data_IF_621142570547
#
_entry.id   IF_621142570547
#
_cell.length_a   1.000
_cell.length_b   1.000
_cell.length_c   1.000
_cell.angle_alpha   90.00
_cell.angle_beta   90.00
_cell.angle_gamma   90.00
#
_symmetry.space_group_name_H-M   'P 1'
#
loop_
_entity.id
_entity.type
_entity.pdbx_description
1 polymer ?
#
# COMPACT_ATOMS: atom_id res chain seq x y z
N UNK A 1 44.23 4.88 -30.95
CA UNK A 1 44.43 3.65 -32.08
C UNK A 1 43.48 2.56 -31.38
N UNK A 2 41.67 2.79 -31.93
CA UNK A 2 41.17 3.13 -33.47
C UNK A 2 40.92 1.70 -33.90
N UNK A 3 39.97 0.95 -34.10
CA UNK A 3 39.13 0.05 -35.19
C UNK A 3 38.02 -0.28 -33.83
N UNK A 4 36.61 0.51 -34.16
CA UNK A 4 35.53 0.95 -35.50
C UNK A 4 35.49 -0.49 -36.22
N UNK A 5 34.51 -1.48 -35.91
CA UNK A 5 33.84 -2.13 -36.41
C UNK A 5 32.10 -2.03 -36.89
N UNK A 6 32.15 -1.26 -37.63
CA UNK A 6 30.21 -0.89 -38.43
C UNK A 6 29.73 -2.60 -39.02
N UNK A 7 28.55 -2.81 -38.73
CA UNK A 7 27.70 -3.25 -39.70
C UNK A 7 26.47 -3.38 -39.48
N UNK A 8 25.80 -2.65 -40.27
CA UNK A 8 24.66 -1.95 -40.73
C UNK A 8 23.58 -3.09 -41.49
N UNK A 9 22.18 -3.31 -42.03
CA UNK A 9 21.53 -4.00 -42.48
C UNK A 9 20.59 -4.79 -41.85
N UNK A 10 19.15 -5.08 -41.21
CA UNK A 10 18.22 -4.56 -42.19
C UNK A 10 16.91 -4.26 -41.98
N UNK A 11 15.72 -3.66 -41.76
CA UNK A 11 14.50 -4.02 -41.58
C UNK A 11 13.97 -5.35 -42.30
N UNK A 12 13.07 -6.08 -41.81
CA UNK A 12 12.32 -7.04 -42.63
C UNK A 12 11.15 -6.64 -42.15
N UNK A 13 10.22 -5.58 -43.17
CA UNK A 13 8.74 -5.84 -42.59
C UNK A 13 8.04 -7.28 -42.77
N UNK A 14 7.46 -7.74 -41.59
CA UNK A 14 6.60 -8.73 -41.89
C UNK A 14 5.54 -8.44 -41.79
N UNK A 15 5.21 -9.03 -43.74
CA UNK A 15 3.44 -8.88 -44.14
C UNK A 15 2.59 -9.78 -43.37
N UNK A 16 1.74 -9.35 -42.29
CA UNK A 16 0.37 -10.36 -41.68
C UNK A 16 -0.30 -10.79 -43.20
N UNK A 17 -0.52 -12.30 -42.96
CA UNK A 17 -1.79 -12.86 -43.45
C UNK A 17 -3.23 -12.29 -43.34
N UNK A 18 -4.19 -11.92 -44.18
CA UNK A 18 -5.35 -11.57 -43.76
C UNK A 18 -6.12 -12.65 -44.06
N UNK A 19 -7.92 -12.38 -43.61
CA UNK A 19 -8.41 -13.70 -43.44
C UNK A 19 -9.03 -14.27 -42.40
N UNK A 20 -10.05 -13.59 -41.66
CA UNK A 20 -11.43 -13.97 -40.73
C UNK A 20 -12.89 -13.41 -40.98
N UNK A 21 -13.30 -13.69 -41.98
CA UNK A 21 -14.66 -12.66 -41.69
C UNK A 21 -15.47 -13.08 -40.52
N UNK A 22 -15.76 -12.46 -39.84
CA UNK A 22 -17.16 -12.12 -38.53
C UNK A 22 -18.17 -12.15 -39.20
N UNK A 23 -19.19 -13.09 -39.55
CA UNK A 23 -20.62 -12.68 -40.26
C UNK A 23 -21.02 -12.35 -38.97
N UNK A 24 -21.55 -11.10 -38.45
CA UNK A 24 -22.58 -10.52 -38.09
C UNK A 24 -24.15 -11.11 -37.84
N UNK A 25 -24.41 -11.76 -36.80
CA UNK A 25 -25.95 -12.15 -36.80
C UNK A 25 -26.48 -11.05 -35.88
N UNK A 26 -27.32 -10.54 -36.71
CA UNK A 26 -28.17 -9.53 -35.94
C UNK A 26 -29.10 -10.19 -35.31
N UNK A 27 -29.51 -10.61 -33.89
CA UNK A 27 -30.91 -10.60 -33.41
C UNK A 27 -31.67 -9.60 -32.64
N UNK A 28 -32.88 -9.29 -33.32
CA UNK A 28 -33.73 -7.93 -32.20
C UNK A 28 -34.13 -8.43 -31.01
N UNK A 29 -34.14 -8.02 -30.23
CA UNK A 29 -35.91 -8.07 -28.94
C UNK A 29 -36.20 -7.37 -29.63
N UNK A 30 -37.34 -7.72 -29.82
CA UNK A 30 -39.18 -6.95 -29.19
C UNK A 30 -38.89 -5.89 -28.30
N UNK A 31 -39.88 -4.48 -29.00
CA UNK A 31 -40.01 -3.72 -27.99
C UNK A 31 -41.07 -3.47 -27.08
N UNK A 32 -41.21 -2.70 -25.85
CA UNK A 32 -42.37 -2.67 -24.94
C UNK A 32 -42.23 -0.99 -24.73
N UNK A 33 -43.59 -0.06 -25.45
CA UNK A 33 -44.00 1.26 -25.59
C UNK A 33 -43.80 1.39 -23.73
N UNK A 34 -43.07 2.69 -23.72
CA UNK A 34 -43.55 3.49 -22.60
C UNK A 34 -43.31 4.91 -23.18
N UNK A 35 -44.80 5.75 -22.50
CA UNK A 35 -45.19 7.32 -22.72
C UNK A 35 -44.78 8.35 -23.05
N UNK A 36 -44.38 9.32 -23.56
CA UNK A 36 -44.33 10.69 -23.28
C UNK A 36 -44.82 10.89 -22.36
N UNK A 37 -44.60 11.96 -21.58
CA UNK A 37 -44.60 13.39 -20.99
C UNK A 37 -43.42 13.97 -21.42
N UNK A 38 -44.08 15.44 -22.10
CA UNK A 38 -43.37 16.60 -22.02
C UNK A 38 -43.00 17.40 -21.04
N UNK A 39 -41.69 17.73 -21.10
CA UNK A 39 -41.60 19.54 -20.63
C UNK A 39 -40.78 20.09 -21.03
N UNK A 40 -40.72 20.78 -21.45
CA UNK A 40 -40.17 21.92 -22.27
C UNK A 40 -39.35 23.53 -21.62
N UNK A 41 -38.28 23.41 -21.06
CA UNK A 41 -38.14 24.87 -21.54
C UNK A 41 -36.20 24.69 -21.88
N UNK A 42 -35.85 25.97 -22.40
CA UNK A 42 -35.32 26.79 -23.40
C UNK A 42 -33.65 26.55 -22.73
N UNK A 43 -33.14 26.22 -22.98
CA UNK A 43 -30.77 27.16 -22.74
C UNK A 43 -31.04 28.62 -22.80
N UNK A 44 -30.21 29.43 -22.08
CA UNK A 44 -29.66 30.90 -21.72
C UNK A 44 -28.09 30.85 -21.93
N UNK A 45 -27.91 31.66 -23.15
CA UNK A 45 -26.44 31.65 -23.29
C UNK A 45 -25.81 32.93 -22.29
N UNK A 46 -24.49 32.22 -21.97
CA UNK A 46 -23.89 33.18 -21.85
C UNK A 46 -22.21 33.19 -22.19
N UNK A 47 -21.53 33.72 -22.82
CA UNK A 47 -20.49 34.23 -22.88
C UNK A 47 -19.43 34.00 -23.03
N UNK A 48 -18.06 33.15 -24.07
CA UNK A 48 -17.10 33.14 -24.01
C UNK A 48 -16.54 34.76 -23.81
N UNK A 49 -15.27 34.90 -23.09
CA UNK A 49 -14.52 36.38 -23.84
C UNK A 49 -12.99 35.33 -23.88
N UNK A 50 -12.77 36.12 -24.65
CA UNK A 50 -11.05 35.36 -24.76
C UNK A 50 -10.54 36.56 -24.16
N UNK A 51 -9.52 36.20 -23.42
CA UNK A 51 -8.10 37.37 -22.89
C UNK A 51 -6.64 36.56 -23.34
N UNK A 52 -6.16 37.22 -24.74
CA UNK A 52 -5.08 36.92 -24.91
C UNK A 52 -4.37 37.67 -24.18
N UNK A 53 -3.04 36.84 -24.11
CA UNK A 53 -1.96 37.83 -23.65
C UNK A 53 -0.60 36.78 -23.35
N UNK A 54 0.36 37.17 -23.92
CA UNK A 54 1.25 36.31 -24.72
C UNK A 54 2.14 37.26 -23.81
N UNK A 55 2.57 36.48 -22.22
CA UNK A 55 4.21 37.58 -22.14
C UNK A 55 5.40 36.56 -21.83
N UNK A 56 6.11 36.63 -22.62
CA UNK A 56 7.55 35.87 -22.78
C UNK A 56 8.29 36.14 -21.48
N UNK A 57 8.43 35.63 -20.61
CA UNK A 57 9.23 35.92 -19.58
C UNK A 57 10.58 35.00 -20.41
N UNK A 58 11.61 36.17 -20.00
CA UNK A 58 12.79 35.65 -21.01
C UNK A 58 13.73 34.94 -19.44
N UNK A 59 14.22 34.02 -19.74
CA UNK A 59 15.30 33.11 -19.34
C UNK A 59 16.36 33.81 -18.69
N UNK A 60 17.04 33.94 -17.74
CA UNK A 60 18.25 34.43 -17.70
C UNK A 60 19.36 33.02 -17.87
N UNK A 61 20.37 33.29 -18.58
CA UNK A 61 21.54 32.63 -18.87
C UNK A 61 22.67 31.52 -17.98
N UNK A 62 22.82 30.27 -17.87
CA UNK A 62 23.62 29.81 -17.19
C UNK A 62 25.07 30.61 -17.09
N UNK A 63 25.39 31.06 -15.61
CA UNK A 63 26.42 31.33 -15.11
C UNK A 63 27.12 30.13 -14.19
N UNK A 64 28.28 29.89 -14.67
CA UNK A 64 28.92 28.67 -13.96
C UNK A 64 29.24 29.30 -12.37
N UNK A 65 28.77 29.09 -11.31
CA UNK A 65 29.87 29.18 -9.97
C UNK A 65 30.28 27.76 -9.27
N UNK A 66 31.82 27.93 -9.20
CA UNK A 66 32.62 27.19 -8.69
C UNK A 66 32.45 26.39 -7.34
N UNK A 67 32.56 25.36 -7.32
CA UNK A 67 32.52 24.09 -5.78
C UNK A 67 33.19 25.72 -5.29
N UNK A 68 33.16 25.16 -4.10
CA UNK A 68 34.29 25.28 -2.61
C UNK A 68 33.40 25.78 -1.39
N UNK A 69 33.84 24.23 -0.74
CA UNK A 69 33.56 24.11 0.34
C UNK A 69 32.16 23.53 1.49
N UNK A 70 32.47 22.87 2.10
CA UNK A 70 32.09 22.47 3.03
C UNK A 70 31.51 23.65 4.27
N UNK A 71 29.95 23.38 4.35
CA UNK A 71 29.59 24.47 5.32
C UNK A 71 28.43 23.65 6.26
N UNK A 72 28.94 23.11 7.71
CA UNK A 72 28.63 22.26 8.56
C UNK A 72 27.31 23.49 8.87
N UNK A 73 25.53 23.23 8.28
CA UNK A 73 24.31 23.62 8.46
C UNK A 73 23.97 22.77 10.31
N UNK A 74 24.33 22.74 11.47
CA UNK A 74 23.36 22.76 12.23
C UNK A 74 21.86 23.32 12.50
N UNK A 75 21.16 22.55 11.87
CA UNK A 75 19.65 23.05 12.21
C UNK A 75 19.31 22.38 13.17
N UNK A 76 19.34 23.26 14.39
CA UNK A 76 18.59 22.72 16.11
C UNK A 76 17.22 23.42 15.55
N UNK A 77 16.49 21.84 15.44
CA UNK A 77 14.49 21.75 15.24
C UNK A 77 14.68 21.39 16.64
N UNK A 78 14.21 22.48 17.88
CA UNK A 78 13.69 21.91 19.00
C UNK A 78 12.14 20.77 18.56
N UNK A 79 12.90 19.75 19.04
CA UNK A 79 12.08 19.06 19.10
C UNK A 79 11.59 18.89 20.84
N UNK A 80 10.73 18.78 20.92
CA UNK A 80 10.43 18.40 22.46
C UNK A 80 10.20 17.28 22.80
N UNK A 81 11.08 16.90 23.76
CA UNK A 81 11.24 15.27 24.25
C UNK A 81 10.10 14.09 24.68
N UNK A 82 9.62 13.57 23.64
CA UNK A 82 8.75 12.59 23.85
C UNK A 82 8.80 12.19 25.43
N UNK A 83 7.96 12.38 26.11
CA UNK A 83 8.13 11.65 27.52
C UNK A 83 7.74 10.45 27.54
N UNK A 84 8.84 9.32 26.94
CA UNK A 84 8.25 7.79 27.02
C UNK A 84 8.22 7.38 28.46
N UNK A 85 7.00 7.02 28.60
CA UNK A 85 5.78 6.40 29.49
C UNK A 85 6.93 4.97 30.12
N UNK A 86 7.65 4.59 31.32
CA UNK A 86 7.59 3.49 31.84
C UNK A 86 6.76 2.26 31.72
N UNK A 87 7.02 1.19 30.85
CA UNK A 87 6.00 0.43 30.99
C UNK A 87 6.81 -0.56 29.70
N UNK A 88 5.89 -2.06 29.41
CA UNK A 88 6.20 -2.59 28.42
C UNK A 88 5.87 -2.16 27.48
N UNK A 89 7.03 -1.96 26.15
CA UNK A 89 6.25 -1.57 24.40
C UNK A 89 4.65 -2.01 24.53
N UNK A 90 4.48 -1.21 24.14
CA UNK A 90 2.99 -1.59 23.73
C UNK A 90 2.04 -0.69 22.19
N UNK A 91 1.08 -1.21 22.00
CA UNK A 91 0.29 -0.04 21.15
C UNK A 91 -0.94 -0.71 20.86
N UNK A 92 -1.87 0.72 19.97
CA UNK A 92 -3.02 -0.15 19.81
C UNK A 92 -2.96 -0.53 18.21
N UNK A 93 -3.54 -1.21 17.88
CA UNK A 93 -4.10 -1.71 16.01
C UNK A 93 -5.40 -1.57 15.76
N UNK A 94 -5.54 -0.77 14.65
CA UNK A 94 -7.07 -1.26 14.21
C UNK A 94 -6.57 -1.53 12.85
N UNK A 95 -6.90 -2.83 12.03
CA UNK A 95 -6.77 -3.41 10.79
C UNK A 95 -8.12 -4.04 9.82
N UNK A 96 -7.76 -3.65 8.80
CA UNK A 96 -8.84 -4.62 7.75
C UNK A 96 -8.20 -4.43 6.68
N UNK A 97 -8.31 -5.55 5.58
CA UNK A 97 -7.49 -5.99 4.20
C UNK A 97 -6.65 -5.85 4.81
N UNK A 98 -5.58 -5.42 3.91
CA UNK A 98 -3.83 -4.25 3.59
C UNK A 98 -3.60 -3.35 4.70
N UNK A 99 -4.88 -2.73 4.86
CA UNK A 99 -4.63 -1.44 5.74
C UNK A 99 -4.49 -1.59 7.22
N UNK A 100 -3.55 -0.90 8.02
CA UNK A 100 -3.63 -0.95 9.13
C UNK A 100 -3.34 0.00 9.95
N UNK A 101 -3.88 0.65 10.97
CA UNK A 101 -3.69 1.98 11.98
C UNK A 101 -3.00 2.16 13.11
N UNK A 102 -2.22 2.12 13.52
CA UNK A 102 -1.22 1.70 14.76
C UNK A 102 -1.06 3.37 15.60
N UNK A 103 -1.33 2.70 16.75
CA UNK A 103 -0.74 3.79 18.08
C UNK A 103 -0.28 3.69 19.13
N UNK A 104 1.05 3.82 18.69
CA UNK A 104 2.13 3.79 19.90
C UNK A 104 2.42 4.31 21.19
N UNK A 105 1.94 3.62 22.27
CA UNK A 105 1.24 4.31 23.11
C UNK A 105 2.68 5.03 24.24
N UNK A 106 3.37 4.63 24.23
CA UNK A 106 4.94 5.13 24.36
C UNK A 106 4.96 6.57 23.94
N UNK A 107 4.70 6.97 22.64
CA UNK A 107 4.59 7.94 22.23
C UNK A 107 4.09 8.68 21.36
N UNK A 108 3.40 8.29 21.44
CA UNK A 108 1.49 8.46 20.85
C UNK A 108 1.84 8.95 19.18
N UNK A 109 2.64 7.96 18.62
CA UNK A 109 2.97 8.38 17.06
C UNK A 109 1.59 7.17 16.82
N UNK A 110 1.33 8.07 15.27
CA UNK A 110 0.25 7.15 14.63
C UNK A 110 0.50 7.03 13.07
N UNK A 111 0.40 5.68 13.21
CA UNK A 111 0.91 5.40 11.51
C UNK A 111 0.11 4.36 10.78
N UNK A 112 -0.30 5.00 9.42
CA UNK A 112 -1.41 4.67 8.87
C UNK A 112 -0.78 3.55 7.82
N UNK A 113 -0.76 2.35 7.89
CA UNK A 113 0.00 1.65 6.26
C UNK A 113 -1.13 1.22 5.41
N UNK A 114 -1.04 1.43 4.17
CA UNK A 114 -2.07 0.69 2.88
C UNK A 114 -2.98 1.59 3.05
N UNK A 115 -3.34 2.95 2.87
CA UNK A 115 -4.60 3.40 3.25
C UNK A 115 -6.07 2.98 2.55
N UNK A 116 -6.41 2.55 3.37
CA UNK A 116 -8.46 2.14 2.96
C UNK A 116 -9.31 2.43 3.74
N UNK A 117 -9.92 3.80 4.07
CA UNK A 117 -10.70 3.81 5.30
C UNK A 117 -11.84 4.12 5.22
N UNK A 118 -12.55 3.88 3.53
CA UNK A 118 -14.07 4.15 3.55
C UNK A 118 -14.08 3.55 1.82
N UNK A 119 -15.51 3.75 1.65
CA UNK A 119 -15.27 3.49 -0.05
C UNK A 119 -15.19 1.96 -0.35
N UNK A 120 -15.47 1.96 -1.71
CA UNK A 120 -15.12 0.47 -2.66
C UNK A 120 -13.69 0.48 -3.22
N UNK A 121 -12.77 -1.08 -2.43
CA UNK A 121 -11.91 -0.88 -3.60
C UNK A 121 -12.25 -1.36 -4.90
N UNK A 122 -11.52 -0.71 -5.75
CA UNK A 122 -11.81 -0.96 -7.33
C UNK A 122 -10.14 -0.61 -7.53
N UNK A 123 -10.05 -1.38 -9.10
CA UNK A 123 -8.94 -1.16 -10.10
C UNK A 123 -9.40 -0.50 -11.22
N UNK A 124 -8.84 0.65 -11.48
CA UNK A 124 -8.90 1.35 -12.69
C UNK A 124 -10.17 2.20 -12.36
N UNK A 125 -11.21 2.19 -11.70
CA UNK A 125 -12.42 3.25 -11.27
C UNK A 125 -13.59 2.20 -12.04
N UNK A 126 -13.16 0.43 -12.22
CA UNK A 126 -13.66 -0.03 -13.04
C UNK A 126 -14.61 -0.86 -11.99
N UNK A 127 -15.41 -0.73 -11.42
CA UNK A 127 -16.14 -1.77 -10.36
C UNK A 127 -17.34 -2.32 -11.37
N UNK A 128 -17.55 -2.54 -12.33
CA UNK A 128 -17.80 -4.18 -13.43
C UNK A 128 -16.45 -5.31 -13.32
N UNK A 129 -15.30 -4.65 -12.95
CA UNK A 129 -14.15 -5.49 -13.11
C UNK A 129 -14.04 -6.23 -11.82
N UNK A 130 -13.91 -5.36 -10.64
CA UNK A 130 -13.63 -5.67 -9.21
C UNK A 130 -14.18 -4.57 -8.40
N UNK A 131 -14.99 -4.87 -7.23
CA UNK A 131 -15.37 -4.42 -6.58
C UNK A 131 -15.02 -5.35 -5.16
N UNK A 132 -14.22 -4.61 -4.02
CA UNK A 132 -14.20 -5.26 -2.81
C UNK A 132 -14.88 -4.14 -1.81
N UNK A 133 -15.79 -4.98 -0.89
CA UNK A 133 -16.17 -4.20 0.21
C UNK A 133 -16.15 -4.56 1.64
N UNK A 134 -15.40 -3.56 2.07
CA UNK A 134 -15.42 -3.74 3.66
C UNK A 134 -16.24 -3.94 4.33
N UNK A 135 -16.82 -4.96 5.06
CA UNK A 135 -17.87 -4.92 6.19
C UNK A 135 -18.19 -3.95 7.56
N UNK A 136 -16.90 -3.64 8.07
CA UNK A 136 -16.60 -2.66 9.06
C UNK A 136 -16.72 -1.12 8.93
N UNK A 137 -16.18 -0.76 7.07
CA UNK A 137 -16.59 0.18 6.48
C UNK A 137 -18.13 0.45 6.64
N UNK A 138 -18.47 1.97 7.45
CA UNK A 138 -19.49 1.90 6.45
C UNK A 138 -19.60 2.28 4.69
N UNK A 139 -20.44 2.19 4.18
CA UNK A 139 -20.48 2.45 2.74
C UNK A 139 -20.30 3.84 2.36
N UNK A 140 -20.26 4.68 3.41
CA UNK A 140 -20.13 6.28 3.24
C UNK A 140 -19.34 7.00 4.69
N UNK A 141 -19.30 6.13 5.55
CA UNK A 141 -18.28 6.56 6.53
C UNK A 141 -17.08 5.58 7.29
N UNK A 142 -16.17 6.39 7.83
CA UNK A 142 -14.92 6.17 8.63
C UNK A 142 -15.33 4.66 9.34
N UNK A 143 -14.13 3.82 9.68
CA UNK A 143 -14.20 2.35 10.11
C UNK A 143 -14.65 2.83 11.75
N UNK A 144 -15.62 1.87 12.30
CA UNK A 144 -15.82 1.86 13.63
C UNK A 144 -15.97 3.44 14.08
N UNK A 145 -15.56 3.82 15.28
CA UNK A 145 -15.71 4.77 16.02
C UNK A 145 -14.21 5.97 15.62
N UNK A 146 -14.02 6.10 14.28
CA UNK A 146 -12.70 6.44 13.87
C UNK A 146 -13.23 8.29 13.47
N UNK A 147 -13.08 9.20 13.74
CA UNK A 147 -13.36 10.64 13.72
C UNK A 147 -12.63 10.99 12.48
N UNK A 148 -13.29 12.33 11.55
CA UNK A 148 -11.96 12.55 10.77
C UNK A 148 -10.76 13.44 11.59
N UNK A 149 -11.06 14.09 12.66
CA UNK A 149 -10.02 14.27 13.85
C UNK A 149 -9.01 13.25 13.73
N UNK A 150 -9.71 12.20 14.25
CA UNK A 150 -8.52 10.99 14.31
C UNK A 150 -7.73 10.75 13.25
N UNK A 151 -8.28 10.86 12.02
CA UNK A 151 -7.60 10.49 10.65
C UNK A 151 -6.50 11.83 10.19
N UNK A 152 -7.21 13.27 10.91
CA UNK A 152 -6.59 13.96 10.85
C UNK A 152 -5.27 14.28 11.82
N UNK A 153 -5.11 13.38 12.86
CA UNK A 153 -3.52 13.63 13.89
C UNK A 153 -3.07 12.46 13.17
N UNK A 154 -2.94 11.45 12.06
CA UNK A 154 -1.93 10.72 11.43
C UNK A 154 -0.77 11.65 11.12
N UNK A 155 0.48 10.82 12.31
CA UNK A 155 2.11 11.56 11.94
C UNK A 155 2.77 11.17 10.64
N UNK A 156 2.09 9.55 10.52
CA UNK A 156 3.08 9.24 9.08
C UNK A 156 2.06 8.07 8.43
N UNK A 157 2.06 8.18 7.15
CA UNK A 157 1.71 7.63 5.76
C UNK A 157 2.77 6.25 5.71
N UNK A 158 2.94 5.01 5.20
CA UNK A 158 3.63 3.93 5.12
C UNK A 158 2.84 3.22 3.79
N UNK A 159 3.18 3.37 2.68
CA UNK A 159 2.73 2.48 1.62
C UNK A 159 3.57 1.50 0.66
N UNK A 160 2.91 0.04 0.72
CA UNK A 160 3.96 -1.02 0.40
C UNK A 160 4.22 -0.50 -1.13
N UNK A 161 2.43 -0.65 -2.12
CA UNK A 161 2.73 -1.24 -3.37
C UNK A 161 1.76 0.07 -3.83
N UNK A 162 1.89 0.51 -5.06
CA UNK A 162 0.79 1.64 -5.83
C UNK A 162 -0.81 0.64 -6.11
N UNK A 163 -0.90 -0.68 -6.18
CA UNK A 163 -2.13 -0.81 -7.04
C UNK A 163 -2.83 -0.51 -5.39
N UNK A 164 -4.80 -0.26 -6.29
CA UNK A 164 -5.28 0.16 -5.55
C UNK A 164 -6.08 -0.29 -3.84
N UNK A 165 -5.63 -1.75 -4.45
CA UNK A 165 -5.89 -2.20 -2.77
C UNK A 165 -4.85 -2.07 -1.32
N UNK A 166 -3.71 -1.15 -1.55
CA UNK A 166 -2.78 -0.70 -0.76
C UNK A 166 -2.75 0.90 -1.16
N UNK A 167 -2.73 1.44 -2.13
CA UNK A 167 -2.77 2.91 -2.57
C UNK A 167 -4.09 3.36 -2.67
N UNK A 168 -5.10 2.84 -1.87
CA UNK A 168 -6.49 3.49 -2.09
C UNK A 168 -6.97 4.69 -2.57
N UNK A 169 -7.13 5.46 -3.62
CA UNK A 169 -6.65 6.92 -3.96
C UNK A 169 -8.07 7.51 -3.95
N UNK A 170 -9.61 6.76 -3.54
CA UNK A 170 -10.58 8.02 -2.49
C UNK A 170 -9.87 8.25 -1.07
N UNK A 171 -9.46 7.23 -0.50
CA UNK A 171 -8.85 7.43 1.16
C UNK A 171 -7.56 9.05 0.54
N UNK A 172 -6.83 8.31 0.03
CA UNK A 172 -5.55 9.51 -0.06
C UNK A 172 -5.82 10.47 -0.45
N UNK A 173 -6.74 10.71 -1.40
CA UNK A 173 -7.66 12.27 -1.89
C UNK A 173 -8.06 12.92 -0.52
N UNK A 174 -8.62 12.02 0.56
CA UNK A 174 -9.59 12.56 1.88
C UNK A 174 -8.25 13.34 2.65
N UNK A 175 -7.37 12.61 3.05
CA UNK A 175 -5.77 12.57 4.08
C UNK A 175 -5.79 14.12 3.20
N UNK A 176 -5.10 14.88 4.62
CA UNK A 176 -4.30 15.88 4.58
C UNK A 176 -2.96 15.37 3.80
N UNK A 177 -2.15 16.52 3.06
CA UNK A 177 -1.04 16.12 2.01
C UNK A 177 0.05 16.88 2.41
N UNK A 178 0.13 17.43 3.72
CA UNK A 178 1.17 17.13 4.16
C UNK A 178 1.57 16.73 5.55
N UNK A 179 0.79 15.40 5.60
CA UNK A 179 1.34 14.65 6.31
C UNK A 179 2.77 13.80 5.33
N UNK A 180 3.46 13.52 6.59
CA UNK A 180 4.65 12.82 5.83
C UNK A 180 4.08 11.34 4.87
N UNK A 181 4.74 10.74 4.51
CA UNK A 181 4.92 9.63 3.36
C UNK A 181 6.01 9.09 3.13
N UNK A 182 6.09 7.41 3.55
CA UNK A 182 7.60 6.82 3.32
C UNK A 182 6.30 6.09 2.44
N UNK A 183 6.72 5.72 1.38
CA UNK A 183 6.33 4.36 0.06
C UNK A 183 7.44 3.57 -0.80
N UNK A 184 6.92 2.69 -1.40
CA UNK A 184 7.83 1.98 -2.38
C UNK A 184 7.66 2.90 -3.39
N UNK A 185 8.74 2.58 -4.23
CA UNK A 185 9.01 4.05 -5.36
C UNK A 185 7.99 4.40 -6.14
N UNK A 186 7.26 2.92 -6.93
CA UNK A 186 6.03 2.98 -7.39
C UNK A 186 4.65 3.87 -6.84
N UNK A 187 4.46 3.80 -5.67
CA UNK A 187 3.62 4.52 -4.70
C UNK A 187 3.46 5.39 -4.56
N UNK A 188 4.88 6.33 -4.26
CA UNK A 188 5.44 7.36 -4.16
C UNK A 188 5.23 8.57 -5.41
N UNK A 189 5.33 7.66 -6.37
CA UNK A 189 4.74 8.53 -7.91
C UNK A 189 3.24 8.51 -7.68
N UNK A 190 2.52 7.63 -7.36
CA UNK A 190 0.93 7.83 -7.09
C UNK A 190 0.58 9.03 -6.07
N UNK A 191 1.23 9.04 -5.09
CA UNK A 191 1.02 10.15 -4.17
C UNK A 191 1.39 10.92 -3.94
N UNK A 192 2.48 11.40 -4.87
CA UNK A 192 3.49 12.72 -5.33
C UNK A 192 1.89 13.37 -6.64
N UNK A 193 1.90 12.51 -7.31
CA UNK A 193 0.45 12.66 -8.04
C UNK A 193 -0.86 13.37 -7.76
N UNK A 194 -1.33 12.68 -6.61
CA UNK A 194 -2.11 13.35 -5.65
C UNK A 194 -1.74 14.92 -4.90
N UNK A 195 -0.67 15.11 -4.93
CA UNK A 195 -0.31 16.55 -4.80
C UNK A 195 -0.15 16.50 -3.06
N UNK A 196 0.47 15.42 -2.35
CA UNK A 196 0.88 15.30 -1.33
C UNK A 196 3.04 15.96 -1.31
N UNK A 197 2.87 16.53 -0.08
CA UNK A 197 4.50 17.35 -0.32
C UNK A 197 5.34 16.89 0.01
N UNK A 198 5.28 16.04 1.05
CA UNK A 198 6.22 15.17 2.01
C UNK A 198 6.05 13.95 2.08
N UNK A 199 6.84 13.31 0.87
CA UNK A 199 7.12 12.00 0.04
C UNK A 199 8.36 11.20 0.01
N UNK A 200 8.63 10.49 0.79
CA UNK A 200 10.09 9.77 0.78
C UNK A 200 10.12 8.52 -0.14
N UNK A 201 10.10 8.40 -1.61
CA UNK A 201 10.38 6.70 -1.75
C UNK A 201 11.63 6.43 -1.39
N UNK A 202 11.26 4.63 -0.43
CA UNK A 202 12.30 3.53 0.11
C UNK A 202 12.18 2.90 -1.14
N UNK A 203 13.99 2.79 -1.95
CA UNK A 203 14.41 1.36 -2.07
C UNK A 203 14.44 0.43 -1.53
N UNK A 204 14.70 -0.74 -1.78
CA UNK A 204 15.05 -2.18 -1.45
C UNK A 204 16.43 -2.17 -0.76
N UNK A 205 16.90 -2.92 0.77
CA UNK A 205 18.01 -2.90 1.34
C UNK A 205 18.48 -0.83 1.91
N UNK A 206 17.62 0.10 1.53
CA UNK A 206 18.28 1.28 2.62
C UNK A 206 16.84 1.60 3.34
N UNK A 207 17.39 2.95 4.01
CA UNK A 207 16.46 3.07 5.43
C UNK A 207 16.25 4.50 5.24
N UNK A 208 15.32 4.68 5.68
CA UNK A 208 14.67 6.45 6.49
C UNK A 208 14.27 6.58 7.58
N UNK A 209 13.79 7.76 7.83
CA UNK A 209 13.20 7.92 8.91
C UNK A 209 11.82 8.87 9.12
N UNK A 210 10.61 9.15 9.49
CA UNK A 210 9.13 9.87 9.24
C UNK A 210 9.39 9.83 10.71
N UNK A 211 8.65 11.06 10.75
CA UNK A 211 8.15 11.36 12.42
C UNK A 211 8.60 10.73 13.25
N UNK A 212 9.83 10.50 13.23
CA UNK A 212 10.51 9.95 14.51
C UNK A 212 10.32 7.97 14.08
N UNK A 213 9.95 8.04 13.31
CA UNK A 213 9.85 6.14 12.87
C UNK A 213 10.83 5.90 11.92
N UNK A 214 12.28 5.27 12.29
CA UNK A 214 13.13 4.48 11.19
C UNK A 214 12.38 2.96 10.81
N UNK A 215 12.33 3.37 9.41
CA UNK A 215 12.30 2.58 8.73
C UNK A 215 13.07 1.74 7.51
N UNK A 216 13.08 0.62 7.28
CA UNK A 216 13.99 -0.33 6.45
C UNK A 216 12.92 -0.63 4.99
N UNK A 217 13.43 -0.78 3.95
CA UNK A 217 12.86 -1.66 3.04
C UNK A 217 13.02 -2.80 2.69
N UNK A 218 12.71 -3.60 2.69
CA UNK A 218 12.88 -5.06 2.08
C UNK A 218 12.38 -5.63 0.84
N UNK A 219 12.59 -6.47 -0.05
CA UNK A 219 12.12 -6.82 -1.19
C UNK A 219 11.15 -7.93 -0.98
N UNK A 220 9.68 -7.20 -0.99
CA UNK A 220 8.59 -8.04 -0.73
C UNK A 220 8.24 -8.47 -2.12
N UNK A 221 6.58 -8.14 -2.65
CA UNK A 221 5.37 -8.71 -3.41
C UNK A 221 6.61 -8.83 -4.48
N UNK A 222 6.02 -10.29 -5.23
CA UNK A 222 6.08 -9.98 -6.89
C UNK A 222 4.53 -9.52 -7.90
N UNK A 223 4.53 -8.51 -7.76
CA UNK A 223 2.95 -8.09 -8.24
C UNK A 223 3.04 -8.11 -9.75
N UNK A 224 2.68 -8.20 -10.93
CA UNK A 224 2.48 -8.32 -12.24
C UNK A 224 3.58 -9.21 -12.85
N UNK A 225 4.28 -9.10 -13.88
CA UNK A 225 5.01 -9.94 -14.76
C UNK A 225 6.30 -9.85 -14.12
N UNK A 226 6.82 -11.39 -14.61
CA UNK A 226 8.27 -11.92 -13.23
C UNK A 226 9.36 -10.87 -13.72
N UNK A 227 9.07 -9.78 -14.95
CA UNK A 227 10.15 -8.69 -14.86
C UNK A 227 10.12 -7.42 -13.68
N UNK A 228 9.11 -7.42 -13.24
CA UNK A 228 8.74 -6.31 -12.52
C UNK A 228 9.29 -6.16 -11.49
N UNK A 229 9.71 -4.77 -11.05
CA UNK A 229 10.16 -4.70 -9.58
C UNK A 229 9.34 -5.11 -8.32
N UNK A 230 9.94 -5.88 -7.72
CA UNK A 230 9.06 -6.00 -6.46
C UNK A 230 8.58 -5.25 -5.49
N UNK A 231 7.80 -5.09 -4.79
CA UNK A 231 7.12 -4.12 -4.08
C UNK A 231 7.87 -4.50 -2.59
N UNK A 232 7.50 -3.75 -1.92
CA UNK A 232 8.17 -3.56 -0.51
C UNK A 232 7.51 -4.25 0.59
N UNK A 233 8.13 -5.03 1.62
CA UNK A 233 8.32 -5.24 2.80
C UNK A 233 8.82 -3.99 3.33
N UNK A 234 8.53 -3.82 4.62
CA UNK A 234 8.79 -2.83 6.12
C UNK A 234 9.42 -3.20 6.86
N UNK A 235 10.10 -3.24 7.53
CA UNK A 235 10.17 -2.81 9.27
C UNK A 235 10.02 -1.55 10.00
N UNK A 236 9.33 -1.08 10.75
CA UNK A 236 9.09 -0.14 11.00
C UNK A 236 9.96 -0.75 12.50
N UNK A 237 10.67 0.22 13.39
CA UNK A 237 11.57 0.63 14.00
C UNK A 237 10.75 1.76 15.06
N UNK A 238 9.86 1.62 15.98
CA UNK A 238 9.76 2.67 17.24
C UNK A 238 10.61 2.23 18.37
N UNK A 239 11.23 3.31 18.67
CA UNK A 239 12.75 2.92 19.72
C UNK A 239 12.83 1.46 20.20
N UNK A 240 12.75 1.02 20.76
CA UNK A 240 13.23 -1.21 21.35
C UNK A 240 11.98 -1.70 20.40
N UNK A 241 11.16 -0.91 19.60
CA UNK A 241 9.63 -2.14 19.16
C UNK A 241 9.79 -2.16 17.96
N UNK A 242 10.54 -3.14 17.15
CA UNK A 242 10.47 -4.12 16.08
C UNK A 242 9.36 -4.22 14.80
N UNK A 243 8.58 -3.61 14.21
CA UNK A 243 7.23 -4.26 13.39
C UNK A 243 7.67 -4.66 11.77
N UNK A 244 7.78 -5.87 11.73
CA UNK A 244 7.50 -6.70 9.93
C UNK A 244 6.17 -6.23 9.18
N UNK A 245 5.88 -5.58 8.71
CA UNK A 245 5.05 -5.56 7.38
C UNK A 245 5.52 -6.30 6.35
N UNK A 246 4.73 -7.02 5.64
CA UNK A 246 4.74 -7.90 4.40
C UNK A 246 3.44 -8.72 4.03
N UNK A 247 2.93 -7.83 2.54
CA UNK A 247 1.54 -7.87 2.70
C UNK A 247 1.09 -8.70 1.89
N UNK A 248 1.94 -9.37 1.02
CA UNK A 248 1.90 -11.00 0.61
C UNK A 248 1.96 -12.15 0.76
N UNK A 249 3.33 -12.24 1.94
CA UNK A 249 3.74 -12.83 2.21
C UNK A 249 4.82 -13.81 1.22
N UNK A 250 5.32 -13.06 0.13
CA UNK A 250 6.24 -13.24 -0.70
C UNK A 250 7.22 -12.17 -0.60
N UNK A 251 8.83 -12.74 0.19
CA UNK A 251 9.91 -11.97 0.03
C UNK A 251 11.10 -12.86 -0.42
N UNK A 252 12.02 -12.25 -0.23
CA UNK A 252 13.49 -12.63 -0.60
C UNK A 252 13.73 -12.93 1.12
N UNK A 253 14.49 -14.12 0.81
CA UNK A 253 15.14 -14.53 1.80
C UNK A 253 16.38 -13.57 2.90
N UNK A 254 17.15 -13.51 2.06
CA UNK A 254 18.64 -12.76 2.32
C UNK A 254 18.28 -10.98 3.35
N UNK A 255 16.95 -10.47 2.11
CA UNK A 255 16.24 -8.99 2.41
C UNK A 255 16.01 -9.33 3.48
N UNK A 256 15.21 -10.30 4.36
CA UNK A 256 14.58 -10.39 5.17
C UNK A 256 15.53 -10.87 6.85
N UNK A 257 16.55 -11.40 6.49
CA UNK A 257 17.78 -12.10 7.01
C UNK A 257 18.47 -10.69 7.81
N UNK A 258 18.71 -9.84 7.11
CA UNK A 258 19.57 -8.75 7.21
C UNK A 258 18.52 -7.72 8.13
N UNK A 259 17.19 -7.76 8.33
CA UNK A 259 16.44 -7.11 9.04
C UNK A 259 15.64 -8.10 10.59
N UNK A 260 16.41 -9.05 10.45
CA UNK A 260 15.61 -10.04 11.40
C UNK A 260 17.07 -9.94 13.16
N UNK A 261 16.34 -10.31 14.16
CA UNK A 261 14.80 -10.25 14.30
C UNK A 261 14.10 -9.03 14.69
N UNK A 262 12.65 -9.45 14.60
CA UNK A 262 12.09 -8.08 15.15
C UNK A 262 10.90 -8.57 15.82
N UNK A 263 10.15 -7.97 16.39
CA UNK A 263 8.90 -8.24 17.38
C UNK A 263 7.60 -8.57 17.41
N UNK A 264 7.32 -8.02 16.25
CA UNK A 264 6.04 -8.08 15.66
C UNK A 264 6.30 -8.19 13.85
N UNK A 265 5.24 -9.33 13.50
CA UNK A 265 5.21 -9.65 12.13
C UNK A 265 3.76 -9.43 11.38
N UNK A 266 3.32 -8.64 10.79
CA UNK A 266 2.11 -8.29 10.02
C UNK A 266 2.24 -9.29 8.91
N UNK A 267 1.45 -10.17 8.28
CA UNK A 267 1.34 -11.02 7.26
C UNK A 267 0.17 -11.56 7.29
N UNK A 268 -0.36 -12.01 5.94
CA UNK A 268 -1.44 -13.13 5.28
C UNK A 268 -1.28 -14.51 6.29
N UNK A 269 -1.77 -15.33 7.30
CA UNK A 269 -2.27 -16.37 7.61
C UNK A 269 -2.46 -17.17 6.75
N UNK A 270 -3.41 -16.74 5.54
CA UNK A 270 -3.97 -17.40 4.44
C UNK A 270 -3.92 -17.18 3.34
N UNK A 271 -3.91 -18.25 2.38
CA UNK A 271 -3.57 -18.03 0.55
C UNK A 271 -4.93 -17.29 0.00
N UNK A 272 -4.62 -16.37 -0.68
CA UNK A 272 -5.73 -16.24 -1.77
C UNK A 272 -5.05 -16.56 -3.23
N UNK A 273 -5.73 -16.76 -3.58
CA UNK A 273 -5.30 -17.14 -5.29
C UNK A 273 -6.41 -16.22 -6.26
N UNK A 274 -5.49 -15.57 -7.55
CA UNK A 274 -6.91 -15.05 -8.35
C UNK A 274 -5.94 -15.69 -9.83
N UNK A 275 -7.25 -16.30 -10.39
CA UNK A 275 -7.03 -17.23 -11.61
C UNK A 275 -5.80 -18.18 -11.49
N UNK A 276 -5.73 -19.01 -10.77
CA UNK A 276 -4.61 -20.11 -10.02
C UNK A 276 -3.70 -19.71 -9.59
N UNK A 277 -2.85 -17.99 -9.64
CA UNK A 277 -1.96 -17.73 -9.53
C UNK A 277 -1.97 -17.12 -7.89
N UNK A 278 -0.57 -17.02 -6.77
CA UNK A 278 -0.69 -16.66 -5.52
C UNK A 278 -1.12 -15.37 -5.54
N UNK A 279 -1.97 -14.75 -4.67
CA UNK A 279 -1.71 -13.09 -4.69
C UNK A 279 -1.49 -13.27 -2.93
N UNK A 280 -1.72 -13.92 -2.38
CA UNK A 280 -0.59 -14.29 -0.67
C UNK A 280 -0.22 -15.85 -0.99
N UNK A 281 0.94 -15.84 -0.56
CA UNK A 281 1.97 -17.08 -0.01
C UNK A 281 1.00 -18.03 0.44
N UNK A 282 1.58 -19.07 0.51
CA UNK A 282 1.06 -20.15 1.52
C UNK A 282 1.62 -19.92 3.09
N UNK A 283 0.69 -20.75 3.54
CA UNK A 283 0.70 -21.19 5.13
C UNK A 283 2.78 -20.99 5.55
N UNK A 284 2.67 -22.39 4.69
CA UNK A 284 4.27 -22.74 4.73
C UNK A 284 5.33 -21.35 4.49
N UNK A 285 4.96 -20.59 3.44
CA UNK A 285 6.02 -19.24 3.59
C UNK A 285 5.36 -18.26 4.70
N UNK A 286 4.96 -17.98 5.07
CA UNK A 286 4.46 -17.69 6.76
C UNK A 286 5.47 -18.54 7.98
N UNK A 287 5.19 -19.63 7.88
CA UNK A 287 6.27 -20.20 8.44
C UNK A 287 7.59 -19.92 8.32
N UNK A 288 8.25 -20.24 6.89
CA UNK A 288 9.13 -19.70 6.72
C UNK A 288 9.94 -18.42 7.09
N UNK A 289 9.02 -17.19 6.79
CA UNK A 289 9.06 -16.22 6.95
C UNK A 289 9.52 -15.55 8.55
N UNK A 290 8.81 -16.19 9.39
CA UNK A 290 8.34 -16.50 10.86
C UNK A 290 9.83 -16.91 11.39
N UNK A 291 10.17 -18.25 10.55
CA UNK A 291 11.86 -18.78 11.54
C UNK A 291 12.80 -17.53 11.11
N UNK A 292 12.37 -17.28 9.96
CA UNK A 292 13.50 -15.87 10.01
C UNK A 292 13.65 -14.72 11.06
N UNK A 293 12.59 -14.40 11.02
CA UNK A 293 12.14 -13.11 11.75
C UNK A 293 11.93 -13.25 13.15
N UNK A 294 11.66 -14.36 13.74
CA UNK A 294 11.48 -14.72 15.27
C UNK A 294 10.44 -14.07 15.71
N UNK A 295 9.09 -13.99 15.51
CA UNK A 295 9.10 -12.28 16.63
C UNK A 295 8.19 -13.47 17.41
N UNK A 296 7.84 -12.17 18.42
CA UNK A 296 7.28 -12.58 20.19
C UNK A 296 5.53 -12.23 19.08
N UNK A 297 4.87 -11.73 18.89
CA UNK A 297 3.62 -11.59 17.98
C UNK A 297 3.22 -11.45 16.60
N UNK A 298 2.85 -12.27 16.60
CA UNK A 298 1.99 -12.35 15.00
C UNK A 298 0.56 -11.67 14.82
N UNK A 299 0.45 -11.15 13.82
CA UNK A 299 -0.84 -10.27 13.54
C UNK A 299 -1.29 -10.60 12.46
N UNK A 300 -2.30 -11.79 11.87
CA UNK A 300 -2.34 -12.20 10.48
C UNK A 300 -3.52 -10.95 9.53
N UNK A 301 -3.34 -10.53 8.62
CA UNK A 301 -3.95 -10.14 7.58
C UNK A 301 -5.19 -10.82 7.09
N UNK A 302 -6.19 -10.36 7.12
CA UNK A 302 -7.50 -10.69 7.15
C UNK A 302 -7.95 -9.80 6.14
N UNK A 303 -7.94 -10.51 5.19
CA UNK A 303 -8.28 -10.17 3.50
C UNK A 303 -9.97 -10.83 3.61
N UNK A 304 -10.91 -12.22 4.30
CA UNK A 304 -11.69 -12.88 3.98
C UNK A 304 -13.06 -12.11 4.36
N UNK A 305 -12.90 -10.62 4.60
CA UNK A 305 -13.96 -10.09 5.00
C UNK A 305 -14.46 -9.08 4.29
N UNK A 306 -14.12 -9.39 3.06
CA UNK A 306 -14.49 -8.54 1.87
C UNK A 306 -15.56 -8.68 0.94
N UNK A 307 -17.03 -8.46 1.08
CA UNK A 307 -17.60 -8.88 0.06
C UNK A 307 -17.07 -8.35 -1.28
N UNK A 308 -17.23 -9.47 -2.31
CA UNK A 308 -16.32 -9.54 -3.71
C UNK A 308 -17.88 -9.20 -4.68
N UNK A 309 -17.50 -8.08 -5.46
CA UNK A 309 -18.35 -8.52 -6.91
C UNK A 309 -17.34 -8.08 -8.14
N UNK A 310 -18.21 -8.03 -9.37
CA UNK A 310 -17.61 -7.84 -10.32
C UNK A 310 -17.18 -8.75 -11.20
N UNK A 311 -17.06 -9.07 -12.32
CA UNK A 311 -16.60 -10.40 -13.52
C UNK A 311 -15.48 -11.05 -12.72
N UNK A 312 -14.10 -10.58 -12.35
CA UNK A 312 -12.86 -10.98 -11.98
C UNK A 312 -13.13 -11.69 -10.28
N UNK A 313 -14.48 -11.59 -9.57
CA UNK A 313 -14.78 -11.99 -8.10
C UNK A 313 -14.82 -13.49 -8.16
N UNK A 314 -15.46 -14.16 -8.97
CA UNK A 314 -15.23 -15.35 -9.23
C UNK A 314 -13.88 -16.47 -9.23
N UNK A 315 -12.98 -15.70 -10.05
CA UNK A 315 -11.38 -16.40 -9.96
C UNK A 315 -10.57 -16.25 -8.85
N UNK A 316 -11.03 -15.40 -7.43
CA UNK A 316 -10.12 -15.47 -6.49
C UNK A 316 -11.01 -16.43 -5.78
N UNK A 317 -10.07 -17.14 -5.25
CA UNK A 317 -9.91 -18.03 -4.14
C UNK A 317 -9.55 -18.43 -2.97
N UNK A 318 -9.88 -18.42 -1.85
CA UNK A 318 -9.89 -18.52 -0.63
C UNK A 318 -9.37 -20.20 -0.12
N UNK A 319 -7.96 -19.89 0.17
CA UNK A 319 -7.64 -21.28 0.36
C UNK A 319 -6.71 -21.54 1.71
N UNK A 320 -7.63 -22.80 2.69
CA UNK A 320 -7.23 -22.90 4.07
C UNK A 320 -7.91 -22.00 5.19
N UNK A 321 -8.05 -22.37 6.38
CA UNK A 321 -9.14 -22.01 7.31
C UNK A 321 -8.37 -21.13 8.44
N UNK A 322 -9.15 -20.41 9.08
CA UNK A 322 -7.99 -19.89 10.51
C UNK A 322 -7.59 -20.89 11.27
N UNK A 323 -8.17 -21.76 11.74
CA UNK A 323 -7.90 -22.93 12.52
C UNK A 323 -6.40 -23.81 11.77
N UNK A 324 -6.30 -23.06 10.51
CA UNK A 324 -5.02 -23.83 9.80
C UNK A 324 -3.61 -23.14 10.15
N UNK A 325 -3.97 -22.18 10.48
CA UNK A 325 -3.11 -21.07 10.54
C UNK A 325 -2.58 -21.57 11.69
N UNK A 326 -2.82 -21.18 13.10
CA UNK A 326 -2.26 -22.04 14.32
C UNK A 326 -1.79 -23.27 14.97
N UNK A 327 -2.68 -23.91 14.16
CA UNK A 327 -2.11 -25.51 14.03
C UNK A 327 -0.39 -25.81 13.18
N UNK A 328 -0.37 -25.23 11.70
CA UNK A 328 0.61 -25.01 11.18
C UNK A 328 1.77 -24.82 12.31
N UNK A 329 1.45 -22.98 12.82
CA UNK A 329 2.01 -22.62 13.33
C UNK A 329 3.08 -23.68 14.97
N UNK A 330 1.85 -24.16 15.21
CA UNK A 330 2.50 -24.89 16.48
C UNK A 330 3.28 -26.32 15.95
N UNK A 331 3.05 -27.10 14.77
CA UNK A 331 3.38 -27.78 13.71
C UNK A 331 4.91 -27.51 13.77
N UNK A 332 4.87 -26.30 12.94
CA UNK A 332 6.77 -25.81 12.96
C UNK A 332 7.28 -25.36 14.36
N UNK A 333 6.85 -25.53 15.58
CA UNK A 333 7.42 -24.84 16.73
C UNK A 333 7.35 -23.45 16.75
N UNK A 334 6.82 -22.72 16.08
CA UNK A 334 6.25 -21.34 16.36
C UNK A 334 5.52 -21.11 17.78
N UNK A 335 6.63 -20.06 18.88
CA UNK A 335 5.83 -19.91 19.65
C UNK A 335 5.05 -18.83 19.90
N UNK A 336 5.19 -17.85 18.55
CA UNK A 336 4.78 -16.40 18.77
C UNK A 336 2.76 -16.50 18.86
N UNK A 337 2.51 -15.64 20.07
CA UNK A 337 1.48 -15.42 19.96
C UNK A 337 0.99 -14.37 18.61
N UNK A 338 -0.33 -15.32 18.40
CA UNK A 338 -1.14 -14.88 17.85
C UNK A 338 -2.43 -13.83 17.91
N UNK A 339 -2.51 -12.13 17.39
CA UNK A 339 -3.47 -11.38 17.80
C UNK A 339 -3.95 -11.40 16.59
N UNK A 340 -5.75 -11.27 16.26
CA UNK A 340 -5.96 -10.85 15.73
C UNK A 340 -7.26 -9.85 15.83
N UNK A 341 -6.79 -8.90 14.81
CA UNK A 341 -7.60 -8.09 15.33
C UNK A 341 -9.30 -7.71 14.77
N UNK A 342 -10.19 -7.02 15.62
CA UNK A 342 -11.57 -7.29 15.77
C UNK A 342 -12.10 -6.62 14.23
N UNK A 343 -12.79 -7.01 13.58
CA UNK A 343 -13.08 -6.60 11.70
C UNK A 343 -13.85 -5.26 12.10
N UNK A 344 -14.56 -4.84 13.55
CA UNK A 344 -15.53 -3.60 13.43
C UNK A 344 -15.10 -2.48 13.16
N UNK A 345 -13.64 -2.41 13.03
CA UNK A 345 -13.40 -1.06 12.82
C UNK A 345 -12.94 -0.57 14.57
N UNK A 346 -12.03 -1.54 15.38
CA UNK A 346 -11.92 -0.64 16.96
C UNK A 346 -10.53 -1.41 16.98
N UNK A 347 -9.96 -0.83 18.13
CA UNK A 347 -8.15 -0.67 18.16
C UNK A 347 -8.76 -2.01 18.71
N UNK A 348 -7.60 -2.96 18.84
CA UNK A 348 -6.42 -3.97 19.68
C UNK A 348 -5.81 -3.74 20.23
N UNK A 349 -5.15 -3.32 21.46
CA UNK A 349 -4.36 -3.47 22.47
C UNK A 349 -3.26 -4.61 22.44
N UNK A 350 -2.26 -4.09 22.32
CA UNK A 350 -0.91 -5.84 22.08
C UNK A 350 0.10 -5.04 22.77
N UNK A 351 0.36 -5.45 23.48
CA UNK A 351 1.56 -5.47 24.65
C UNK A 351 2.25 -6.64 24.24
N UNK A 352 3.65 -5.90 24.56
CA UNK A 352 4.65 -6.59 24.03
C UNK A 352 5.69 -7.56 25.65
N UNK A 353 6.34 -9.00 25.41
CA UNK A 353 6.71 -9.23 26.54
C UNK A 353 8.83 -8.70 26.44
N UNK A 354 8.71 -8.36 27.75
CA UNK A 354 9.76 -7.62 27.77
C UNK A 354 10.66 -8.72 28.01
N UNK A 355 11.65 -8.97 26.76
CA UNK A 355 12.53 -9.82 26.64
C UNK A 355 13.75 -9.38 27.53
N UNK A 356 13.99 -10.51 28.73
CA UNK A 356 15.06 -10.23 29.33
C UNK A 356 16.60 -10.43 28.66
N UNK A 357 17.20 -8.94 28.43
CA UNK A 357 18.34 -8.95 27.58
C UNK A 357 19.12 -10.23 28.84
N UNK A 358 19.47 -11.33 27.99
CA UNK A 358 20.65 -12.70 28.11
C UNK A 358 21.46 -11.60 27.91
N UNK A 359 22.62 -11.01 28.69
CA UNK A 359 23.69 -10.08 28.15
C UNK A 359 25.10 -11.21 27.63
#
# INVERSE_FOLDING_TARGET
MAMVLTSGCRCSIATLPAGLELRAVTTRPLGSRLTMSSDTSRPSNCSLKKVGGVERVRHPTLASVKRSNESTINSTTKESPIQVREGRPSFRIMAEGNMWLLEFEASGLRVLADPWLFGNQTFWDQAWLYTGRSQSQQRDGLPGDLTLEYVNSIDAIIITQEWEDHCHLPTLKMLRKDVPVLASPKAAVVVQRLGFTDVTDLAHGTSSQISGLKVWATVGGRVGPPWALRENGFVLQEMQTGIYYEPHCSFDEESVRSVSPVDVVITPGRQYKVAGFPLTESVNEAVRLLRILKPQVIIPIQLTHLEMSGVTAPIIQLIGTPNDFEAYLREAGITARVVVPPLSGHFEHVQLELQKQDA
#
